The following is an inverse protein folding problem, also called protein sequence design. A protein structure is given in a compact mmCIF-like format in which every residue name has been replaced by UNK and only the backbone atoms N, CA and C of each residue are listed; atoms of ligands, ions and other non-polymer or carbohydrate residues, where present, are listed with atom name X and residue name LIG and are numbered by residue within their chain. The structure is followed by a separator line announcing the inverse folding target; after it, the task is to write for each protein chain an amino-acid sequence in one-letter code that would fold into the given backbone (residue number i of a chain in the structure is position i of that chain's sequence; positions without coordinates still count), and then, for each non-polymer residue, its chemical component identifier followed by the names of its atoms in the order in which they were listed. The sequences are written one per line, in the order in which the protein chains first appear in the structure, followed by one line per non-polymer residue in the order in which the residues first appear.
data_IF_592120756030
#
_entry.id   IF_592120756030
#
_cell.length_a   1.000
_cell.length_b   1.000
_cell.length_c   1.000
_cell.angle_alpha   90.00
_cell.angle_beta   90.00
_cell.angle_gamma   90.00
#
_symmetry.space_group_name_H-M   'P 1'
#
loop_
_entity.id
_entity.type
_entity.pdbx_description
1 polymer ?
#
# COMPACT_ATOMS: atom_id res chain seq x y z
N UNK A 1 12.15 2.95 -8.31
CA UNK A 1 11.17 3.47 -8.01
C UNK A 1 10.02 2.35 -8.05
N UNK A 2 9.88 1.05 -7.30
CA UNK A 2 8.47 -0.19 -7.93
C UNK A 2 7.16 0.09 -7.04
N UNK A 3 5.95 -0.60 -6.95
CA UNK A 3 5.23 -1.09 -6.78
C UNK A 3 4.85 -2.47 -6.84
N UNK A 4 4.37 -3.19 -6.63
CA UNK A 4 3.59 -3.94 -6.45
C UNK A 4 2.34 -4.39 -6.15
N UNK A 5 1.52 -5.25 -6.53
CA UNK A 5 0.34 -5.38 -6.40
C UNK A 5 -0.69 -6.48 -6.32
N UNK A 6 -1.50 -6.95 -5.33
CA UNK A 6 -2.02 -8.09 -5.59
C UNK A 6 -3.82 -7.87 -5.29
N UNK A 7 -4.54 -7.86 -6.15
CA UNK A 7 -5.86 -8.05 -5.95
C UNK A 7 -6.15 -8.92 -5.38
N UNK A 8 -7.19 -8.78 -4.06
CA UNK A 8 -7.61 -10.07 -4.01
C UNK A 8 -8.72 -10.15 -3.86
N UNK A 9 -9.70 -9.02 -4.27
CA UNK A 9 -11.17 -9.40 -4.62
C UNK A 9 -11.36 -7.57 -5.30
N UNK A 10 -12.74 -7.52 -5.58
CA UNK A 10 -13.80 -6.83 -6.87
C UNK A 10 -13.60 -5.84 -5.28
N UNK A 11 -13.35 -4.60 -6.08
CA UNK A 11 -14.26 -3.57 -5.74
C UNK A 11 -15.74 -3.33 -6.31
N UNK A 12 -16.96 -2.79 -5.77
CA UNK A 12 -17.86 -2.24 -6.41
C UNK A 12 -18.39 -0.68 -6.69
N UNK A 13 -19.10 -0.29 -7.58
CA UNK A 13 -19.74 1.46 -8.13
C UNK A 13 -20.16 1.54 -6.52
N UNK A 14 -19.80 3.18 -5.68
CA UNK A 14 -19.95 3.26 -4.24
C UNK A 14 -19.61 2.82 -3.18
N UNK A 15 -18.65 1.40 -3.38
CA UNK A 15 -17.88 1.40 -2.22
C UNK A 15 -17.27 2.67 -1.61
N UNK A 16 -16.70 2.11 0.09
CA UNK A 16 -15.42 3.13 0.47
C UNK A 16 -14.42 2.74 0.42
N UNK A 17 -13.35 3.36 -0.11
CA UNK A 17 -12.40 2.58 -0.33
C UNK A 17 -11.05 3.46 0.57
N UNK A 18 -10.67 2.62 1.56
CA UNK A 18 -9.44 3.00 2.96
C UNK A 18 -8.24 2.61 2.35
N UNK A 19 -7.01 3.53 1.97
CA UNK A 19 -5.74 3.10 1.95
C UNK A 19 -5.39 3.10 2.87
N UNK A 20 -4.20 2.61 3.58
CA UNK A 20 -3.51 2.29 4.62
C UNK A 20 -2.54 1.80 4.04
N UNK A 21 -0.89 2.65 4.62
CA UNK A 21 1.02 2.24 4.48
C UNK A 21 1.09 2.34 5.83
N UNK A 22 2.13 1.39 5.43
CA UNK A 22 3.23 1.00 7.16
C UNK A 22 4.53 0.91 6.54
N UNK A 23 5.74 1.77 7.02
CA UNK A 23 7.06 2.13 6.86
C UNK A 23 7.33 0.50 7.26
N UNK A 24 8.30 -0.40 6.22
CA UNK A 24 8.66 -1.02 6.56
C UNK A 24 10.41 -1.51 6.98
N UNK A 25 10.83 -1.00 5.97
CA UNK A 25 12.32 -0.50 5.85
C UNK A 25 12.29 0.51 5.98
N UNK A 26 13.77 1.38 6.13
CA UNK A 26 14.75 2.84 5.93
C UNK A 26 15.95 2.65 5.48
N UNK A 27 15.79 2.70 4.32
CA UNK A 27 17.57 2.34 3.67
C UNK A 27 18.16 3.74 3.48
N UNK A 28 18.39 4.74 4.35
CA UNK A 28 19.00 6.14 3.97
C UNK A 28 20.11 6.06 3.51
N UNK A 29 21.00 5.25 3.31
CA UNK A 29 22.33 5.18 2.89
C UNK A 29 21.76 5.59 1.46
N UNK A 30 20.53 4.92 0.87
CA UNK A 30 20.25 5.20 -0.47
C UNK A 30 18.91 6.17 -1.05
N UNK A 31 18.77 6.39 0.56
CA UNK A 31 17.48 7.35 0.50
C UNK A 31 16.28 6.52 -0.58
N UNK A 32 15.98 5.09 0.20
CA UNK A 32 14.88 4.97 0.07
C UNK A 32 13.85 4.14 1.04
N UNK A 33 12.59 4.03 1.25
CA UNK A 33 11.39 3.63 2.07
C UNK A 33 10.82 2.49 1.23
N UNK A 34 10.95 1.32 1.91
CA UNK A 34 9.74 0.40 1.67
C UNK A 34 8.51 0.25 2.94
N UNK A 35 7.36 0.61 2.17
CA UNK A 35 5.98 0.75 2.34
C UNK A 35 5.41 -0.97 2.04
N UNK A 36 4.76 -1.62 2.86
CA UNK A 36 3.30 -2.09 3.14
C UNK A 36 2.34 -1.11 2.63
N UNK A 37 1.33 -1.63 1.52
CA UNK A 37 -0.04 -0.67 1.03
C UNK A 37 -0.83 -1.74 0.88
N UNK A 38 -1.54 -1.70 1.77
CA UNK A 38 -3.15 -1.99 2.06
C UNK A 38 -4.20 -1.04 1.78
N UNK A 39 -5.56 -2.20 0.34
CA UNK A 39 -6.55 -1.08 0.42
C UNK A 39 -7.56 -1.89 0.72
N UNK A 40 -9.05 -1.89 1.97
CA UNK A 40 -9.67 -2.02 2.30
C UNK A 40 -10.82 -1.02 1.99
N UNK A 41 -12.37 -2.48 1.39
CA UNK A 41 -13.71 -1.23 0.98
C UNK A 41 -14.63 -1.29 2.41
N UNK A 42 -15.28 -0.80 2.67
CA UNK A 42 -16.18 -0.43 3.55
C UNK A 42 -15.95 -0.13 5.38
N UNK A 43 -14.80 -1.43 5.59
CA UNK A 43 -14.31 -2.36 6.69
C UNK A 43 -12.92 -2.47 6.69
N UNK A 44 -12.02 -2.02 7.37
CA UNK A 44 -10.93 -2.70 7.53
C UNK A 44 -10.48 -3.64 7.75
N UNK A 45 -11.69 -5.07 7.86
CA UNK A 45 -11.27 -5.97 7.93
C UNK A 45 -11.08 -6.89 5.82
N UNK A 46 -12.42 -6.05 5.51
CA UNK A 46 -12.29 -6.81 4.53
C UNK A 46 -11.20 -5.99 2.93
N UNK A 47 -9.83 -6.53 2.84
CA UNK A 47 -8.91 -6.32 2.55
C UNK A 47 -9.59 -6.45 0.73
N UNK A 48 -8.86 -5.93 0.08
CA UNK A 48 -9.33 -5.83 -1.59
C UNK A 48 -7.86 -6.16 -2.56
N UNK A 49 -7.12 -5.00 -2.17
CA UNK A 49 -5.25 -4.78 -3.13
C UNK A 49 -4.64 -4.69 -1.31
N UNK A 50 -3.61 -5.80 -1.76
CA UNK A 50 -2.42 -5.66 -0.50
C UNK A 50 -1.17 -5.57 -1.41
N UNK A 51 0.02 -4.98 -1.02
CA UNK A 51 1.04 -4.82 -1.65
C UNK A 51 2.38 -4.17 -1.61
N UNK A 52 3.63 -4.28 -1.68
CA UNK A 52 4.65 -3.24 -1.56
C UNK A 52 4.76 -2.05 -2.49
N UNK A 53 5.19 -1.20 -1.73
CA UNK A 53 5.81 0.19 -2.55
C UNK A 53 7.52 0.26 -2.29
N UNK A 54 8.40 0.37 -2.99
CA UNK A 54 9.42 1.36 -2.94
C UNK A 54 9.73 2.24 -3.31
N UNK A 55 9.94 3.54 -2.16
CA UNK A 55 9.67 4.80 -2.78
C UNK A 55 10.98 5.57 -2.41
N UNK A 56 11.41 6.70 -2.76
CA UNK A 56 12.58 7.34 -2.34
C UNK A 56 12.17 8.60 -1.16
N UNK A 57 13.37 8.71 -0.27
CA UNK A 57 12.86 9.43 0.97
C UNK A 57 12.85 10.98 0.24
N UNK A 58 11.55 11.55 0.60
CA UNK A 58 11.83 12.92 0.68
C UNK A 58 12.79 13.86 1.01
N UNK A 59 13.63 14.50 0.41
CA UNK A 59 14.43 15.56 1.24
C UNK A 59 13.71 16.04 2.58
#
# INVERSE_FOLDING_TARGET
MSQELKFLKPVYFNDNCIASVEVVEKKDAKNIIILNTTVCTNSTDNVVITGQAVVKKPE
#
